data_IF_495517797019
#
_entry.id   IF_495517797019
#
_cell.length_a   1.000
_cell.length_b   1.000
_cell.length_c   1.000
_cell.angle_alpha   90.00
_cell.angle_beta   90.00
_cell.angle_gamma   90.00
#
_symmetry.space_group_name_H-M   'P 1'
#
loop_
_entity.id
_entity.type
_entity.pdbx_description
1 polymer ?
#
# COMPACT_ATOMS: atom_id res chain seq x y z
N UNK A 1 0.85 19.35 4.79
CA UNK A 1 1.30 20.72 3.56
C UNK A 1 -0.20 21.88 4.52
N UNK A 2 1.02 23.60 4.96
CA UNK A 2 -0.69 23.98 4.81
C UNK A 2 -1.08 24.79 3.65
N UNK A 3 -2.01 24.81 3.50
CA UNK A 3 -2.69 25.97 2.46
C UNK A 3 -2.75 27.45 2.62
N UNK A 4 -1.76 27.70 1.67
CA UNK A 4 -1.49 29.20 1.86
C UNK A 4 -2.47 30.19 0.58
N UNK A 5 -3.55 30.39 1.61
CA UNK A 5 -4.48 31.14 0.56
C UNK A 5 -3.60 32.83 0.32
N UNK A 6 -3.92 32.97 -0.59
CA UNK A 6 -3.62 34.40 -1.36
C UNK A 6 -3.95 35.55 -0.37
N UNK A 7 -4.25 35.67 0.99
CA UNK A 7 -4.53 36.67 1.52
C UNK A 7 -4.02 37.87 1.28
N UNK A 8 -3.03 37.74 0.92
CA UNK A 8 -1.97 39.40 0.89
C UNK A 8 -2.12 39.81 -0.75
N UNK A 9 -2.43 39.08 -1.94
CA UNK A 9 -3.39 39.73 -3.09
C UNK A 9 -4.65 39.78 -2.88
N UNK A 10 -5.37 39.07 -2.25
CA UNK A 10 -7.08 39.24 -1.77
C UNK A 10 -7.01 41.08 -1.25
N UNK A 11 -6.53 41.19 -0.66
CA UNK A 11 -6.41 42.62 0.59
C UNK A 11 -5.60 43.38 -0.40
N UNK A 12 -4.57 43.59 -1.27
CA UNK A 12 -4.43 44.08 -2.43
C UNK A 12 -5.45 44.94 -3.37
N UNK A 13 -6.73 43.80 -3.45
CA UNK A 13 -7.53 44.03 -4.54
C UNK A 13 -8.06 45.85 -3.69
N UNK A 14 -8.16 47.12 -4.58
CA UNK A 14 -9.07 47.95 -3.83
C UNK A 14 -10.23 48.19 -4.27
N UNK A 15 -11.23 47.61 -3.54
CA UNK A 15 -12.69 47.29 -3.83
C UNK A 15 -13.65 49.06 -3.80
N UNK A 16 -12.66 50.26 -4.11
CA UNK A 16 -13.59 51.33 -3.47
C UNK A 16 -13.07 51.75 -5.00
N UNK A 17 -11.80 51.20 -6.25
CA UNK A 17 -11.77 51.71 -6.90
C UNK A 17 -12.62 51.16 -8.16
N UNK A 18 -13.01 51.79 -9.17
CA UNK A 18 -12.97 53.30 -9.65
C UNK A 18 -13.80 54.04 -8.50
N UNK A 19 -13.09 55.88 -8.15
CA UNK A 19 -13.97 55.98 -7.45
C UNK A 19 -14.42 56.91 -7.74
N UNK A 20 -16.12 57.40 -7.65
CA UNK A 20 -17.41 57.99 -8.40
C UNK A 20 -16.68 59.55 -8.34
N UNK A 21 -16.87 59.99 -9.77
CA UNK A 21 -16.28 61.31 -9.79
C UNK A 21 -15.38 62.06 -9.60
N UNK A 22 -14.36 60.66 -9.83
CA UNK A 22 -12.89 61.58 -10.08
C UNK A 22 -12.25 60.63 -11.41
N UNK A 23 -11.57 61.44 -12.49
CA UNK A 23 -10.84 61.03 -13.32
C UNK A 23 -9.79 60.06 -13.17
N UNK A 24 -10.38 58.53 -13.30
CA UNK A 24 -9.74 57.50 -12.61
C UNK A 24 -8.96 56.70 -14.09
N UNK A 25 -7.27 56.47 -13.60
CA UNK A 25 -6.89 56.18 -14.90
C UNK A 25 -6.90 54.56 -15.41
N UNK A 26 -6.59 53.81 -16.33
CA UNK A 26 -6.24 52.44 -16.42
C UNK A 26 -5.29 51.59 -15.28
N UNK A 27 -4.71 52.14 -14.34
CA UNK A 27 -3.54 51.66 -13.92
C UNK A 27 -4.14 50.84 -12.26
N UNK A 28 -5.26 51.14 -12.13
CA UNK A 28 -5.98 50.96 -10.64
C UNK A 28 -6.71 49.48 -11.61
N UNK A 29 -7.34 49.55 -12.57
CA UNK A 29 -8.12 48.35 -13.03
C UNK A 29 -6.95 47.44 -13.65
N UNK A 30 -5.72 47.90 -13.82
CA UNK A 30 -4.23 46.74 -14.24
C UNK A 30 -4.45 46.04 -13.06
N UNK A 31 -4.32 46.65 -12.16
CA UNK A 31 -3.47 46.52 -10.58
C UNK A 31 -4.26 45.44 -9.98
N UNK A 32 -5.67 46.19 -9.91
CA UNK A 32 -7.06 45.17 -9.48
C UNK A 32 -7.33 43.78 -10.41
N UNK A 33 -7.32 43.87 -11.64
CA UNK A 33 -7.04 42.33 -12.62
C UNK A 33 -5.83 41.69 -12.42
N UNK A 34 -4.90 42.15 -12.43
CA UNK A 34 -3.58 41.27 -11.90
C UNK A 34 -3.56 40.76 -10.31
N UNK A 35 -4.34 41.47 -9.31
CA UNK A 35 -4.14 40.98 -7.80
C UNK A 35 -5.41 39.58 -8.20
N UNK A 36 -6.68 39.80 -8.39
CA UNK A 36 -7.13 38.80 -9.23
C UNK A 36 -6.86 37.52 -9.47
N UNK A 37 -6.11 37.84 -10.94
CA UNK A 37 -5.48 36.51 -11.38
C UNK A 37 -4.58 36.06 -10.43
N UNK A 38 -3.54 36.82 -9.83
CA UNK A 38 -2.81 35.93 -8.93
C UNK A 38 -3.50 35.11 -7.97
N UNK A 39 -4.57 35.58 -7.28
CA UNK A 39 -5.12 35.27 -5.93
C UNK A 39 -6.14 33.74 -6.60
N UNK A 40 -6.46 34.10 -7.84
CA UNK A 40 -7.11 32.34 -8.82
C UNK A 40 -6.26 32.27 -9.54
N UNK A 41 -4.75 31.94 -9.37
CA UNK A 41 -3.57 31.16 -9.79
C UNK A 41 -3.36 30.45 -8.98
N UNK A 42 -3.10 30.86 -7.28
CA UNK A 42 -2.93 30.25 -6.38
C UNK A 42 -3.86 29.75 -5.82
N UNK A 43 -5.28 30.01 -5.95
CA UNK A 43 -6.39 29.21 -5.28
C UNK A 43 -6.08 27.55 -6.47
N UNK A 44 -5.98 28.16 -7.35
CA UNK A 44 -5.94 26.70 -8.77
C UNK A 44 -4.53 25.73 -8.39
N UNK A 45 -3.80 26.63 -7.89
CA UNK A 45 -2.62 25.48 -6.90
C UNK A 45 -2.96 25.41 -5.89
N UNK A 46 -3.48 25.89 -5.13
CA UNK A 46 -3.81 24.76 -3.56
C UNK A 46 -4.94 23.49 -4.24
N UNK A 47 -5.90 23.94 -4.94
CA UNK A 47 -7.11 22.73 -5.02
C UNK A 47 -6.20 21.71 -6.25
N UNK A 48 -5.15 21.89 -6.64
CA UNK A 48 -4.29 20.85 -7.19
C UNK A 48 -3.54 19.87 -6.56
N UNK A 49 -3.16 20.61 -5.53
CA UNK A 49 -2.24 20.18 -4.19
C UNK A 49 -3.31 19.46 -3.53
N UNK A 50 -4.82 20.11 -2.75
CA UNK A 50 -5.49 18.96 -2.84
C UNK A 50 -6.06 17.53 -3.47
N UNK A 51 -6.28 18.28 -4.33
CA UNK A 51 -6.72 16.93 -5.47
C UNK A 51 -5.31 15.74 -5.41
N UNK A 52 -4.34 16.21 -5.19
CA UNK A 52 -3.00 15.03 -5.07
C UNK A 52 -3.12 14.95 -4.28
N UNK A 53 -3.42 15.12 -3.04
CA UNK A 53 -2.51 14.94 -1.67
C UNK A 53 -3.51 14.32 -0.53
N UNK A 54 -4.44 14.39 -1.16
CA UNK A 54 -6.21 14.06 -0.42
C UNK A 54 -6.81 12.73 -0.85
N UNK A 55 -6.97 11.50 0.80
CA UNK A 55 -7.39 10.59 0.28
C UNK A 55 -8.88 10.56 -0.55
N UNK A 56 -9.28 9.87 -1.52
CA UNK A 56 -10.34 10.01 -2.62
C UNK A 56 -11.41 8.95 -2.28
N UNK A 57 -12.80 8.98 -1.77
CA UNK A 57 -13.90 8.31 -1.15
C UNK A 57 -14.33 7.12 -2.93
N UNK A 58 -13.62 7.30 -3.94
CA UNK A 58 -14.53 6.89 -5.11
C UNK A 58 -13.10 6.05 -5.70
N UNK A 59 -11.92 6.40 -5.25
CA UNK A 59 -11.31 5.20 -5.84
C UNK A 59 -9.68 5.24 -4.96
N UNK A 60 -8.73 3.98 -5.34
CA UNK A 60 -8.21 3.40 -4.59
C UNK A 60 -6.85 4.49 -4.39
N UNK A 61 -6.74 4.68 -2.77
CA UNK A 61 -5.79 5.61 -2.73
C UNK A 61 -4.32 4.87 -1.74
N UNK A 62 -3.15 5.81 -2.61
CA UNK A 62 -1.89 5.09 -1.77
C UNK A 62 -1.45 5.86 -0.93
N UNK A 63 -1.25 5.37 0.12
CA UNK A 63 -0.70 6.47 1.11
C UNK A 63 0.79 6.22 1.71
N UNK A 64 1.44 5.63 0.18
CA UNK A 64 2.96 5.70 -0.14
C UNK A 64 3.47 5.03 1.46
N UNK A 65 3.38 4.04 2.21
CA UNK A 65 4.37 4.05 3.54
C UNK A 65 3.70 5.02 4.39
N UNK A 66 3.39 5.98 4.16
CA UNK A 66 2.51 7.25 5.51
C UNK A 66 2.05 6.18 6.53
N UNK A 67 1.97 6.88 7.81
CA UNK A 67 1.41 6.09 9.19
C UNK A 67 -0.17 6.69 8.80
N UNK A 68 -0.94 5.92 9.14
CA UNK A 68 -2.17 6.16 9.52
C UNK A 68 -2.74 5.57 11.09
N UNK A 69 -2.99 7.17 12.09
CA UNK A 69 -3.09 6.67 13.27
C UNK A 69 -4.39 6.94 13.30
N UNK A 70 -4.32 6.08 14.61
CA UNK A 70 -5.90 6.18 15.35
C UNK A 70 -6.99 6.09 14.38
N UNK A 71 -7.10 5.29 13.66
CA UNK A 71 -8.50 4.50 12.38
C UNK A 71 -8.79 3.63 13.29
N UNK A 72 -10.30 3.73 13.10
CA UNK A 72 -11.25 3.23 13.70
C UNK A 72 -11.31 2.20 12.51
N UNK A 73 -11.25 0.75 11.73
CA UNK A 73 -11.55 -0.42 10.58
C UNK A 73 -12.48 -0.96 10.83
N UNK A 74 -13.65 -0.32 10.46
CA UNK A 74 -15.06 -1.69 10.88
C UNK A 74 -14.89 -2.37 9.09
N UNK A 75 -15.29 -3.32 9.18
CA UNK A 75 -15.75 -4.34 7.84
C UNK A 75 -15.33 -4.32 6.72
N UNK A 76 -13.22 -3.88 7.19
CA UNK A 76 -12.64 -4.03 6.17
C UNK A 76 -12.13 -5.60 5.29
N UNK A 77 -11.94 -5.52 4.17
CA UNK A 77 -11.69 -7.18 3.86
C UNK A 77 -10.11 -6.35 3.30
N UNK A 78 -9.43 -7.67 3.31
CA UNK A 78 -7.96 -7.79 2.54
C UNK A 78 -8.23 -8.26 1.02
N UNK A 79 -7.37 -7.78 0.25
CA UNK A 79 -6.76 -8.00 -0.99
C UNK A 79 -6.16 -9.69 -0.82
N UNK A 80 -6.64 -11.36 -1.59
CA UNK A 80 -6.30 -12.25 -1.97
C UNK A 80 -5.81 -12.19 -2.79
N UNK A 81 -4.12 -12.48 -2.63
CA UNK A 81 -3.29 -12.52 -4.00
C UNK A 81 -3.68 -13.85 -4.44
N UNK A 82 -4.07 -14.36 -5.50
CA UNK A 82 -4.22 -15.84 -6.27
C UNK A 82 -2.97 -16.23 -7.31
N UNK A 83 -1.99 -16.50 -6.66
CA UNK A 83 -0.65 -16.87 -7.45
C UNK A 83 -1.06 -17.71 -8.57
N UNK A 84 -2.23 -19.16 -8.34
CA UNK A 84 -2.76 -19.65 -9.26
C UNK A 84 -1.84 -21.17 -9.23
N UNK A 85 -1.87 -22.15 -10.60
CA UNK A 85 -1.43 -23.66 -10.26
C UNK A 85 0.23 -23.32 -10.52
N UNK A 86 1.30 -23.70 -9.72
CA UNK A 86 2.61 -23.65 -9.85
C UNK A 86 3.24 -24.79 -9.26
N UNK A 87 3.83 -25.14 -10.85
CA UNK A 87 4.71 -26.29 -10.97
C UNK A 87 6.33 -26.17 -10.53
N UNK A 88 7.09 -24.92 -10.47
CA UNK A 88 8.36 -24.69 -10.18
C UNK A 88 8.40 -23.53 -9.28
N UNK A 89 9.69 -23.68 -8.98
CA UNK A 89 10.08 -22.75 -7.93
C UNK A 89 9.79 -21.27 -8.31
N UNK A 90 9.89 -20.07 -7.18
CA UNK A 90 9.16 -18.94 -7.51
C UNK A 90 9.36 -18.15 -6.39
N UNK A 91 9.40 -16.50 -6.11
CA UNK A 91 8.89 -15.90 -5.30
C UNK A 91 7.79 -15.68 -5.02
N UNK A 92 7.23 -15.65 -3.50
CA UNK A 92 6.25 -15.26 -2.88
C UNK A 92 6.98 -13.25 -2.49
N UNK A 93 6.21 -12.68 -3.05
CA UNK A 93 6.41 -11.31 -2.88
C UNK A 93 5.23 -11.01 -1.80
N UNK A 94 6.04 -10.07 -1.04
CA UNK A 94 4.94 -9.36 0.20
C UNK A 94 4.16 -8.26 -0.31
N UNK A 95 4.99 -8.01 -1.32
CA UNK A 95 3.54 -6.08 -2.13
C UNK A 95 2.92 -6.55 -2.92
N UNK A 96 2.85 -8.00 -2.73
CA UNK A 96 1.44 -8.74 -3.70
C UNK A 96 0.10 -8.86 -2.58
N UNK A 97 0.08 -8.84 -1.81
CA UNK A 97 -0.62 -8.38 -0.57
C UNK A 97 -0.51 -9.80 0.40
N UNK A 98 -1.23 -9.37 2.10
CA UNK A 98 -0.75 -10.60 3.03
C UNK A 98 -1.83 -11.44 3.17
N UNK A 99 -2.32 -12.21 1.79
CA UNK A 99 -3.33 -13.20 2.08
C UNK A 99 -2.66 -13.73 0.58
N UNK A 100 -2.38 -14.67 0.26
CA UNK A 100 -1.42 -14.97 -0.58
C UNK A 100 -2.00 -16.65 -0.95
N UNK A 101 -2.47 -17.39 -1.41
CA UNK A 101 -2.63 -18.64 -1.97
C UNK A 101 -1.92 -19.14 -3.61
N UNK A 102 -1.61 -20.40 -3.55
CA UNK A 102 -1.46 -21.38 -4.31
C UNK A 102 -1.64 -22.57 -4.87
N UNK A 103 -1.95 -23.28 -5.79
CA UNK A 103 -2.29 -24.58 -6.06
C UNK A 103 -1.04 -24.95 -6.74
N UNK A 104 -0.09 -26.40 -5.81
CA UNK A 104 0.31 -27.00 -6.15
C UNK A 104 1.07 -27.88 -6.79
N UNK A 105 1.39 -28.14 -8.26
CA UNK A 105 1.82 -28.81 -8.95
C UNK A 105 2.83 -29.57 -9.53
N UNK A 106 3.52 -29.15 -8.52
CA UNK A 106 5.42 -30.27 -8.31
C UNK A 106 5.71 -29.70 -7.09
N UNK A 107 6.96 -30.58 -6.69
CA UNK A 107 7.51 -30.19 -5.93
C UNK A 107 8.34 -28.72 -6.15
N UNK A 108 8.62 -27.66 -5.53
CA UNK A 108 8.99 -26.72 -5.63
C UNK A 108 9.67 -25.78 -4.73
N UNK A 109 10.30 -24.58 -4.59
CA UNK A 109 11.02 -23.99 -3.60
C UNK A 109 9.86 -22.27 -3.25
N UNK A 110 9.23 -22.26 -2.61
CA UNK A 110 9.01 -20.54 -2.35
C UNK A 110 10.23 -19.60 -1.74
N UNK A 111 10.14 -18.41 -2.54
CA UNK A 111 11.26 -17.72 -1.61
C UNK A 111 10.59 -16.35 -1.25
N UNK A 112 10.69 -16.08 0.04
CA UNK A 112 9.43 -15.09 0.42
C UNK A 112 10.39 -13.75 0.25
N UNK A 113 9.73 -13.10 -0.09
CA UNK A 113 10.84 -11.98 -0.84
C UNK A 113 10.16 -10.04 -0.34
N UNK A 114 10.84 -9.14 -0.43
CA UNK A 114 10.22 -8.03 -0.36
C UNK A 114 9.34 -7.25 0.63
N UNK A 115 9.98 -7.82 1.58
CA UNK A 115 9.79 -7.54 3.20
C UNK A 115 9.81 -5.85 3.02
N UNK A 116 8.90 -5.18 3.72
CA UNK A 116 9.10 -3.43 4.05
C UNK A 116 10.02 -3.11 4.67
N UNK A 117 10.76 -2.09 3.61
CA UNK A 117 11.70 -1.72 4.69
C UNK A 117 11.39 -0.70 5.69
N UNK A 118 12.38 -0.11 6.92
CA UNK A 118 11.92 0.56 7.52
C UNK A 118 12.04 -0.51 9.37
N UNK A 119 13.04 0.33 10.04
CA UNK A 119 13.01 -0.72 11.57
C UNK A 119 11.55 0.00 12.12
N UNK A 120 11.19 -1.05 13.36
CA UNK A 120 9.89 -1.24 13.56
C UNK A 120 8.25 -1.63 13.11
N UNK A 121 8.63 -2.52 11.87
CA UNK A 121 7.33 -2.27 11.10
C UNK A 121 7.34 -3.79 11.26
N UNK A 122 6.28 -4.31 11.77
CA UNK A 122 5.67 -5.82 11.61
C UNK A 122 4.89 -5.68 10.15
N UNK A 123 5.57 -6.66 9.13
CA UNK A 123 5.23 -7.22 8.59
C UNK A 123 4.62 -8.63 8.43
N UNK A 124 3.65 -9.00 7.81
CA UNK A 124 2.57 -10.25 8.04
C UNK A 124 2.23 -10.73 6.91
N UNK A 125 2.02 -12.12 6.35
CA UNK A 125 2.11 -12.94 5.20
C UNK A 125 1.37 -14.11 5.77
N UNK A 126 -0.02 -14.49 5.29
CA UNK A 126 -0.26 -15.69 4.98
C UNK A 126 -0.58 -16.50 3.64
N UNK A 127 0.56 -17.54 4.13
CA UNK A 127 0.08 -18.11 2.34
C UNK A 127 -0.78 -19.63 2.66
N UNK A 128 -1.51 -19.62 1.70
CA UNK A 128 -2.68 -21.13 1.67
C UNK A 128 -1.85 -21.99 0.41
N UNK A 129 -1.43 -23.21 1.04
CA UNK A 129 -1.05 -24.00 -0.02
C UNK A 129 -2.09 -24.80 -0.35
N UNK A 130 -2.50 -25.36 -1.70
CA UNK A 130 -3.91 -26.43 -1.84
C UNK A 130 -2.78 -27.38 -2.63
N UNK A 131 -3.32 -28.48 -2.31
CA UNK A 131 -2.77 -29.29 -3.27
C UNK A 131 -3.24 -30.05 -4.98
N UNK A 132 -2.26 -30.66 -5.77
CA UNK A 132 -3.30 -30.49 -7.00
C UNK A 132 -4.44 -32.21 -7.08
N UNK A 133 -3.95 -32.93 -5.60
CA UNK A 133 -4.63 -33.87 -5.40
C UNK A 133 -3.63 -35.14 -5.89
N UNK A 134 -2.40 -34.19 -6.08
CA UNK A 134 -1.34 -35.27 -5.81
C UNK A 134 0.07 -35.07 -4.75
N UNK A 135 0.40 -36.29 -3.70
CA UNK A 135 1.83 -35.67 -2.88
C UNK A 135 2.67 -34.93 -3.69
N UNK A 136 2.73 -33.73 -2.86
CA UNK A 136 3.79 -32.75 -3.22
C UNK A 136 4.57 -31.98 -1.83
N UNK A 137 5.70 -31.84 -2.12
CA UNK A 137 6.71 -30.94 -0.86
C UNK A 137 7.31 -29.46 -1.50
N UNK A 138 6.54 -28.51 -0.78
CA UNK A 138 6.98 -26.98 -0.66
C UNK A 138 8.09 -26.91 0.34
N UNK A 139 8.93 -26.58 -0.01
CA UNK A 139 10.40 -25.95 0.72
C UNK A 139 10.55 -24.28 0.56
N UNK A 140 10.52 -24.00 1.86
CA UNK A 140 10.52 -22.26 1.89
C UNK A 140 12.13 -21.48 2.22
N UNK A 141 12.27 -20.96 1.50
CA UNK A 141 13.70 -20.06 1.64
C UNK A 141 12.76 -18.34 1.84
N UNK A 142 13.96 -18.29 2.66
CA UNK A 142 14.04 -16.01 2.77
C UNK A 142 14.64 -15.84 1.55
N UNK A 143 14.42 -14.73 1.09
CA UNK A 143 15.75 -14.20 -0.14
C UNK A 143 17.12 -13.24 0.90
N UNK A 144 17.76 -12.87 0.03
CA UNK A 144 18.86 -12.08 0.66
C UNK A 144 19.56 -12.47 2.04
N UNK A 145 19.47 -14.31 2.01
CA UNK A 145 20.04 -14.34 2.80
C UNK A 145 19.86 -14.49 4.15
N UNK A 146 18.49 -14.23 4.61
CA UNK A 146 17.31 -14.07 5.88
C UNK A 146 17.52 -15.28 6.40
N UNK A 147 16.80 -15.32 7.42
CA UNK A 147 16.72 -17.01 7.90
C UNK A 147 15.21 -16.59 8.33
N UNK A 148 14.48 -18.18 8.21
CA UNK A 148 13.55 -18.64 8.75
C UNK A 148 14.08 -19.45 10.25
N UNK A 149 12.83 -18.55 10.93
CA UNK A 149 12.55 -19.60 12.64
C UNK A 149 11.33 -20.16 12.43
N UNK A 150 11.24 -21.78 12.24
CA UNK A 150 9.49 -22.27 12.28
C UNK A 150 8.96 -22.75 13.44
N UNK A 151 8.30 -23.09 13.78
CA UNK A 151 6.97 -23.13 14.68
C UNK A 151 5.99 -24.09 14.39
N UNK A 152 5.88 -25.50 14.71
CA UNK A 152 5.37 -26.37 14.65
C UNK A 152 5.52 -27.15 12.54
N UNK A 153 6.48 -26.75 12.19
CA UNK A 153 6.88 -26.92 11.10
C UNK A 153 8.34 -26.85 10.91
N UNK A 154 9.19 -27.81 10.13
CA UNK A 154 10.38 -27.89 9.01
C UNK A 154 10.28 -26.37 7.79
N UNK A 155 11.67 -26.40 7.33
CA UNK A 155 11.91 -25.50 5.74
C UNK A 155 10.92 -26.15 4.70
N UNK A 156 10.17 -27.60 5.29
CA UNK A 156 9.44 -28.43 4.02
C UNK A 156 8.27 -28.32 4.68
N UNK A 157 7.11 -28.87 3.63
CA UNK A 157 5.97 -28.38 3.87
C UNK A 157 5.18 -29.52 3.02
N UNK A 158 4.92 -30.96 3.22
CA UNK A 158 4.64 -31.86 2.60
C UNK A 158 3.13 -31.68 2.36
N UNK A 159 2.34 -31.95 1.03
CA UNK A 159 0.90 -31.63 1.01
C UNK A 159 0.73 -33.13 0.90
N UNK A 160 -0.77 -33.40 1.20
CA UNK A 160 -1.62 -34.61 0.57
C UNK A 160 -1.45 -35.00 -0.74
N UNK A 161 -2.02 -36.05 -1.23
CA UNK A 161 -2.91 -36.62 -2.07
C UNK A 161 -3.96 -36.19 -2.09
N UNK A 162 -4.78 -35.26 -1.72
CA UNK A 162 -5.88 -34.74 -1.32
C UNK A 162 -6.22 -33.33 -2.16
N UNK A 163 -6.57 -32.52 -2.79
CA UNK A 163 -6.93 -31.66 -3.45
C UNK A 163 -7.94 -30.59 -2.74
N UNK A 164 -8.39 -31.51 -2.09
CA UNK A 164 -9.85 -30.89 -0.73
C UNK A 164 -9.03 -30.12 0.12
N UNK A 165 -7.53 -30.73 1.00
CA UNK A 165 -6.67 -30.08 1.76
C UNK A 165 -5.92 -28.73 1.48
N UNK A 166 -5.94 -28.09 2.55
CA UNK A 166 -5.48 -26.72 2.30
C UNK A 166 -4.12 -26.36 3.43
N UNK A 167 -2.97 -26.12 3.37
CA UNK A 167 -2.34 -25.83 4.40
C UNK A 167 -1.79 -24.83 4.68
N UNK A 168 -2.03 -23.96 5.86
CA UNK A 168 -2.09 -22.45 6.25
C UNK A 168 -0.48 -22.10 6.78
N UNK A 169 0.14 -21.51 7.01
CA UNK A 169 1.20 -20.88 7.36
C UNK A 169 1.39 -19.31 7.51
N UNK A 170 1.50 -18.94 8.68
CA UNK A 170 2.03 -17.69 9.01
C UNK A 170 3.28 -17.40 8.77
N UNK A 171 3.82 -16.00 8.45
CA UNK A 171 4.48 -15.46 8.19
C UNK A 171 4.80 -14.13 8.93
N UNK A 172 5.72 -13.97 9.44
CA UNK A 172 6.15 -12.00 10.19
C UNK A 172 7.55 -11.85 10.64
N UNK A 173 7.92 -10.88 10.34
CA UNK A 173 9.30 -10.28 10.09
C UNK A 173 8.75 -8.40 10.91
N UNK A 174 10.14 -8.23 11.75
CA UNK A 174 9.88 -6.98 12.21
C UNK A 174 11.42 -6.31 12.16
N UNK A 175 12.63 -7.25 11.32
CA UNK A 175 13.69 -6.85 10.75
C UNK A 175 13.78 -6.71 8.80
N UNK A 176 13.38 -6.31 8.64
CA UNK A 176 12.72 -6.30 6.97
C UNK A 176 13.28 -7.58 6.08
N UNK A 177 13.04 -8.65 6.85
CA UNK A 177 12.94 -10.40 6.55
C UNK A 177 14.30 -10.98 6.62
N UNK A 178 15.56 -9.96 7.40
CA UNK A 178 16.51 -10.56 8.00
C UNK A 178 15.89 -11.77 8.72
N UNK A 179 15.25 -11.53 9.62
CA UNK A 179 14.54 -12.90 10.13
C UNK A 179 12.99 -12.93 10.05
N UNK A 180 12.83 -14.13 9.61
CA UNK A 180 11.47 -14.74 9.36
C UNK A 180 10.79 -15.13 10.30
N UNK A 181 9.15 -15.35 11.13
CA UNK A 181 9.04 -16.27 11.78
C UNK A 181 7.91 -17.07 11.16
N UNK A 182 7.95 -18.53 11.00
CA UNK A 182 6.94 -18.90 10.30
C UNK A 182 6.53 -19.91 10.88
N UNK A 183 4.89 -20.16 11.47
CA UNK A 183 4.09 -20.70 11.89
C UNK A 183 3.27 -21.45 11.28
N UNK A 184 3.08 -22.93 11.08
CA UNK A 184 2.11 -23.77 10.88
C UNK A 184 0.98 -23.16 11.46
N UNK A 185 -0.50 -23.10 10.54
CA UNK A 185 -1.69 -22.58 11.48
C UNK A 185 -2.46 -23.90 11.49
N UNK A 186 -2.36 -25.38 10.56
CA UNK A 186 -2.98 -26.36 10.47
C UNK A 186 -2.90 -26.70 8.79
N UNK A 187 -4.21 -27.12 8.78
CA UNK A 187 -4.21 -28.35 7.57
C UNK A 187 -6.08 -27.92 7.74
N UNK A 188 -6.83 -27.88 6.65
CA UNK A 188 -8.37 -27.41 6.43
C UNK A 188 -8.36 -28.09 5.63
N UNK A 189 -9.71 -29.02 5.33
CA UNK A 189 -10.83 -30.02 4.72
C UNK A 189 -12.15 -29.07 4.11
#
# INVERSE_FOLDING_TARGET
>A
MAITTSQTEINAIDALYPVAGQDNDSQGFRDNFSNIKNSLTKAKTDLDTLDTNTAKLNSANDFNGNEISEANMKANTEVVYDIGPVSASQNVNWDNGHYQKAEIGGNLTFTLTSWPSGSNKLARLTLMLKSDGSARTVTLAASGGGDIKYNGMTDSVALDADANKHKLIDFWTDDEGATIYAKYLGEFE
#
